data_IF_657447586151
#
_entry.id   IF_657447586151
#
_cell.length_a   1.000
_cell.length_b   1.000
_cell.length_c   1.000
_cell.angle_alpha   90.00
_cell.angle_beta   90.00
_cell.angle_gamma   90.00
#
_symmetry.space_group_name_H-M   'P 1'
#
loop_
_entity.id
_entity.type
_entity.pdbx_description
1 polymer ?
#
# COMPACT_ATOMS: atom_id res chain seq x y z
N UNK A 1 -22.05 -14.34 4.24
CA UNK A 1 -21.30 -13.50 4.61
C UNK A 1 -20.45 -13.88 3.40
N UNK A 2 -19.44 -12.82 3.43
CA UNK A 2 -18.58 -12.38 2.30
C UNK A 2 -17.06 -13.55 2.61
N UNK A 3 -17.14 -14.45 1.35
CA UNK A 3 -15.66 -15.45 1.11
C UNK A 3 -14.37 -15.01 1.67
N UNK A 4 -13.29 -15.65 1.46
CA UNK A 4 -12.50 -15.45 2.08
C UNK A 4 -11.67 -14.45 0.72
N UNK A 5 -12.18 -15.47 -0.31
CA UNK A 5 -11.55 -15.32 -1.89
C UNK A 5 -12.19 -13.58 -2.29
N UNK A 6 -13.49 -13.30 -1.94
CA UNK A 6 -13.78 -11.83 -2.39
C UNK A 6 -13.02 -11.08 -1.21
N UNK A 7 -12.54 -11.26 -0.23
CA UNK A 7 -11.76 -10.38 0.66
C UNK A 7 -10.52 -10.06 0.08
N UNK A 8 -9.49 -11.36 -0.15
CA UNK A 8 -8.32 -11.76 -1.20
C UNK A 8 -9.07 -10.85 -2.59
N UNK A 9 -9.68 -10.67 -2.94
CA UNK A 9 -10.09 -9.74 -4.96
C UNK A 9 -9.68 -8.15 -4.06
N UNK A 10 -10.47 -8.08 -2.98
CA UNK A 10 -10.29 -6.62 -2.49
C UNK A 10 -8.96 -6.10 -1.84
N UNK A 11 -8.59 -6.81 -1.37
CA UNK A 11 -7.27 -6.71 -1.12
C UNK A 11 -6.17 -6.54 -2.18
N UNK A 12 -5.83 -7.15 -3.01
CA UNK A 12 -5.09 -7.46 -4.25
C UNK A 12 -5.62 -5.96 -5.23
N UNK A 13 -6.97 -5.83 -5.35
CA UNK A 13 -7.09 -4.58 -6.24
C UNK A 13 -6.69 -3.55 -5.34
N UNK A 14 -7.00 -3.07 -4.06
CA UNK A 14 -6.35 -2.03 -3.30
C UNK A 14 -5.09 -2.01 -3.21
N UNK A 15 -3.94 -3.20 -3.27
CA UNK A 15 -2.88 -2.90 -3.58
C UNK A 15 -2.05 -2.39 -4.99
N UNK A 16 -2.90 -2.98 -6.30
CA UNK A 16 -2.82 -2.13 -7.79
C UNK A 16 -3.52 -0.67 -7.56
N UNK A 17 -4.43 -0.32 -6.67
CA UNK A 17 -4.78 1.30 -7.02
C UNK A 17 -3.35 2.07 -6.29
N UNK A 18 -3.52 1.59 -4.71
CA UNK A 18 -1.92 1.93 -4.48
C UNK A 18 -0.62 2.19 -5.07
N UNK A 19 -0.16 1.20 -5.79
CA UNK A 19 0.75 1.00 -6.71
C UNK A 19 0.49 2.53 -7.50
N UNK A 20 -0.66 2.22 -8.61
CA UNK A 20 -0.53 2.74 -9.83
C UNK A 20 -0.62 4.43 -9.20
N UNK A 21 -1.46 4.73 -7.74
CA UNK A 21 -0.99 6.45 -7.27
C UNK A 21 0.01 6.69 -6.89
N UNK A 22 1.29 5.57 -6.24
CA UNK A 22 2.07 6.22 -5.74
C UNK A 22 3.51 5.78 -7.25
N UNK A 23 3.07 5.38 -7.92
CA UNK A 23 4.09 4.97 -9.59
C UNK A 23 3.67 6.58 -10.54
N UNK A 24 2.45 7.05 -10.44
CA UNK A 24 1.72 8.25 -10.53
C UNK A 24 2.87 9.31 -10.35
N UNK A 25 2.11 9.29 -9.41
CA UNK A 25 3.01 10.47 -8.60
C UNK A 25 4.40 10.80 -8.47
N UNK A 26 5.39 9.56 -8.37
CA UNK A 26 6.88 9.76 -8.60
C UNK A 26 7.23 9.81 -9.43
N UNK A 27 6.77 9.20 -10.83
CA UNK A 27 6.85 9.50 -12.16
C UNK A 27 6.60 11.60 -12.61
N UNK A 28 5.72 11.63 -12.11
CA UNK A 28 5.51 13.20 -12.27
C UNK A 28 5.92 14.25 -11.84
N UNK A 29 6.43 13.55 -10.39
CA UNK A 29 7.75 14.30 -9.48
C UNK A 29 9.13 14.43 -10.02
N UNK A 30 9.60 13.18 -10.65
CA UNK A 30 10.63 12.95 -11.46
C UNK A 30 11.11 13.75 -12.49
N UNK A 31 9.53 14.00 -13.26
CA UNK A 31 9.75 14.85 -14.30
C UNK A 31 9.72 16.35 -14.46
N UNK A 32 9.72 16.82 -12.63
CA UNK A 32 9.95 18.36 -12.18
C UNK A 32 8.44 19.03 -12.14
N UNK A 33 7.58 17.72 -11.77
CA UNK A 33 6.11 18.12 -11.59
C UNK A 33 6.26 18.46 -9.95
N UNK A 34 5.31 19.52 -9.90
CA UNK A 34 5.19 19.44 -8.22
C UNK A 34 3.70 19.35 -7.77
N UNK A 35 3.10 19.93 -6.19
CA UNK A 35 2.15 19.56 -5.99
C UNK A 35 0.87 20.03 -6.63
N UNK A 36 0.87 21.02 -7.36
CA UNK A 36 0.11 21.86 -7.76
C UNK A 36 0.13 21.61 -9.49
N UNK A 37 -1.05 20.60 -9.57
CA UNK A 37 -1.23 19.48 -11.08
C UNK A 37 -2.78 19.51 -10.83
N UNK A 38 -3.20 19.11 -12.06
CA UNK A 38 -4.99 19.18 -12.14
C UNK A 38 -5.62 17.61 -11.50
N UNK A 39 -4.24 16.48 -11.98
CA UNK A 39 -4.88 15.27 -11.33
C UNK A 39 -4.49 15.04 -9.96
N UNK A 40 -3.96 16.01 -9.39
CA UNK A 40 -3.74 15.39 -8.04
C UNK A 40 -4.84 15.08 -7.12
N UNK A 41 -5.98 15.57 -7.12
CA UNK A 41 -7.54 14.98 -6.68
C UNK A 41 -7.44 13.73 -6.91
N UNK A 42 -7.20 12.84 -7.67
CA UNK A 42 -7.67 12.03 -8.96
C UNK A 42 -6.44 10.87 -7.71
N UNK A 43 -5.46 11.02 -8.01
CA UNK A 43 -4.00 10.89 -7.32
C UNK A 43 -4.20 10.20 -5.66
N UNK A 44 -4.77 10.84 -5.18
CA UNK A 44 -4.64 11.21 -3.45
C UNK A 44 -6.32 10.30 -3.21
N UNK A 45 -7.32 10.13 -4.26
CA UNK A 45 -8.51 9.28 -3.92
C UNK A 45 -8.04 8.30 -4.14
N UNK A 46 -7.33 8.15 -5.49
CA UNK A 46 -6.89 6.78 -5.71
C UNK A 46 -5.86 6.19 -4.73
N UNK A 47 -5.02 6.84 -4.10
CA UNK A 47 -4.36 6.44 -2.78
C UNK A 47 -4.85 6.07 -1.70
N UNK A 48 -6.01 6.62 -1.41
CA UNK A 48 -6.80 6.73 -0.41
C UNK A 48 -7.87 5.23 -0.46
N UNK A 49 -7.92 5.00 -1.22
CA UNK A 49 -9.21 4.16 -1.58
C UNK A 49 -8.46 2.69 -1.72
N UNK A 50 -6.93 3.08 -2.51
CA UNK A 50 -6.06 1.73 -1.95
C UNK A 50 -5.74 1.19 -0.43
N UNK A 51 -5.33 2.49 0.09
CA UNK A 51 -5.21 1.81 1.31
C UNK A 51 -6.58 1.46 1.98
N UNK A 52 -7.60 1.50 2.00
CA UNK A 52 -8.53 1.49 2.76
C UNK A 52 -9.50 0.13 2.24
N UNK A 53 -9.16 -0.38 1.05
CA UNK A 53 -9.28 -1.69 0.53
C UNK A 53 -8.42 -2.78 0.94
N UNK A 54 -7.39 -2.21 1.22
CA UNK A 54 -5.93 -3.15 1.83
C UNK A 54 -6.11 -3.13 3.20
N UNK A 55 -6.85 -2.63 3.54
CA UNK A 55 -7.27 -2.41 5.22
C UNK A 55 -8.28 -3.85 5.55
N UNK A 56 -9.55 -3.51 4.31
CA UNK A 56 -10.65 -3.88 4.69
C UNK A 56 -10.82 -5.28 3.83
N UNK A 57 -9.68 -5.89 2.84
CA UNK A 57 -9.49 -7.22 2.46
C UNK A 57 -8.43 -7.59 3.54
N UNK A 58 -7.92 -7.40 3.70
CA UNK A 58 -7.00 -7.59 4.75
C UNK A 58 -7.65 -8.30 6.07
N UNK A 59 -8.29 -7.53 6.88
CA UNK A 59 -8.88 -7.70 7.98
C UNK A 59 -9.95 -9.06 7.43
N UNK A 60 -10.74 -8.73 6.66
CA UNK A 60 -11.81 -9.53 6.28
C UNK A 60 -11.29 -10.98 6.47
N UNK A 61 -9.71 -11.19 5.74
CA UNK A 61 -9.92 -12.30 5.45
C UNK A 61 -8.99 -12.98 6.55
N UNK A 62 -8.73 -11.99 7.52
CA UNK A 62 -7.80 -12.45 9.33
C UNK A 62 -8.80 -13.10 9.76
N UNK A 63 -10.09 -12.15 9.92
CA UNK A 63 -11.52 -12.91 10.67
C UNK A 63 -12.20 -14.12 9.96
N UNK A 64 -11.86 -14.66 8.56
CA UNK A 64 -12.46 -15.69 8.01
C UNK A 64 -11.28 -16.96 8.00
N UNK A 65 -9.94 -16.23 8.28
CA UNK A 65 -9.02 -17.60 9.09
C UNK A 65 -9.51 -17.47 10.58
N UNK A 66 -9.91 -16.76 11.40
CA UNK A 66 -9.99 -16.97 13.01
C UNK A 66 -9.02 -16.25 13.42
N UNK A 67 -7.94 -15.48 12.62
CA UNK A 67 -7.15 -15.07 13.76
C UNK A 67 -7.52 -13.60 14.70
N UNK A 68 -7.57 -13.97 15.58
CA UNK A 68 -7.83 -12.66 16.60
C UNK A 68 -6.23 -12.61 17.37
N UNK A 69 -6.71 -11.42 18.33
CA UNK A 69 -5.90 -10.83 19.22
C UNK A 69 -5.08 -11.93 20.17
N UNK A 70 -3.67 -11.87 20.42
CA UNK A 70 -2.80 -10.85 19.35
C UNK A 70 -2.56 -11.58 18.38
N UNK A 71 -2.32 -10.75 17.75
CA UNK A 71 -1.28 -11.44 16.06
C UNK A 71 0.25 -11.99 16.04
N UNK A 72 0.55 -12.53 15.41
CA UNK A 72 1.59 -12.96 15.18
C UNK A 72 2.31 -11.51 14.73
N UNK A 73 3.60 -11.81 14.91
CA UNK A 73 4.20 -10.89 14.25
C UNK A 73 4.29 -10.24 12.72
N UNK A 74 4.38 -11.52 12.18
CA UNK A 74 4.10 -11.23 10.98
C UNK A 74 3.18 -10.46 10.41
N UNK A 75 2.09 -10.56 10.79
CA UNK A 75 0.84 -9.80 10.91
C UNK A 75 1.19 -7.83 11.10
N UNK A 76 1.86 -7.74 12.21
CA UNK A 76 2.11 -6.85 12.58
C UNK A 76 2.64 -5.97 12.20
N UNK A 77 3.70 -6.48 11.44
CA UNK A 77 5.29 -5.83 10.33
C UNK A 77 4.51 -5.61 9.63
N UNK A 78 3.44 -6.67 8.47
CA UNK A 78 2.56 -6.49 7.77
C UNK A 78 1.33 -4.49 7.70
N UNK A 79 1.17 -4.82 9.20
CA UNK A 79 0.19 -3.36 9.52
C UNK A 79 1.25 -2.33 9.62
N UNK A 80 2.10 -2.50 10.16
CA UNK A 80 3.48 -1.43 10.01
C UNK A 80 3.88 -1.05 8.63
N UNK A 81 3.89 -1.58 8.04
CA UNK A 81 4.53 -1.47 6.24
C UNK A 81 3.66 -0.73 5.82
N UNK A 82 1.86 -1.35 5.96
CA UNK A 82 0.88 -0.50 5.73
C UNK A 82 0.26 0.82 5.62
N UNK A 83 0.90 1.09 7.55
CA UNK A 83 0.77 2.26 7.50
C UNK A 83 2.01 3.30 6.91
N UNK A 84 3.28 2.84 6.58
CA UNK A 84 4.43 3.68 6.01
C UNK A 84 3.87 4.16 4.81
N UNK A 85 3.29 3.13 3.85
CA UNK A 85 2.59 3.17 2.60
C UNK A 85 1.50 4.63 2.57
N UNK A 86 1.00 4.58 3.75
CA UNK A 86 0.35 5.69 3.95
C UNK A 86 0.39 7.47 4.19
N UNK A 87 2.25 7.35 4.70
CA UNK A 87 2.64 8.80 4.68
C UNK A 87 3.43 8.42 3.59
N UNK A 88 3.98 7.64 3.03
CA UNK A 88 4.52 7.81 1.63
C UNK A 88 4.07 8.95 0.84
N UNK A 89 3.06 8.99 0.52
CA UNK A 89 2.15 9.48 -0.99
C UNK A 89 2.64 11.06 -0.37
N UNK A 90 2.62 11.72 0.45
CA UNK A 90 3.13 12.78 1.13
C UNK A 90 4.44 12.81 1.26
N UNK A 91 5.96 12.38 1.64
CA UNK A 91 7.13 12.03 1.52
C UNK A 91 7.25 12.11 -0.13
N UNK A 92 6.83 11.50 -1.11
CA UNK A 92 7.20 12.15 -2.28
C UNK A 92 7.29 13.24 -3.36
N UNK A 93 6.00 14.36 -2.65
CA UNK A 93 6.03 15.71 -2.85
C UNK A 93 6.99 16.14 -2.08
N UNK A 94 7.37 16.05 -0.58
CA UNK A 94 8.21 16.88 0.42
C UNK A 94 9.58 16.43 -0.19
N UNK A 95 10.31 15.24 -0.79
CA UNK A 95 11.67 14.85 -0.75
C UNK A 95 11.69 14.82 -2.12
N UNK A 96 11.56 15.44 -3.59
CA UNK A 96 11.46 14.97 -4.87
C UNK A 96 12.53 14.57 -5.10
N UNK A 97 14.21 14.49 -4.66
CA UNK A 97 15.03 14.06 -5.16
C UNK A 97 15.50 12.76 -4.34
N UNK A 98 14.50 12.37 -3.72
CA UNK A 98 14.44 10.56 -3.70
C UNK A 98 13.70 10.06 -4.92
N UNK A 99 13.07 10.77 -5.79
CA UNK A 99 12.03 10.03 -6.68
C UNK A 99 12.51 8.71 -6.97
N UNK A 100 13.64 8.32 -7.79
CA UNK A 100 14.60 7.47 -8.29
C UNK A 100 14.27 5.90 -6.64
N UNK A 101 14.59 6.43 -5.45
CA UNK A 101 14.78 5.56 -4.39
C UNK A 101 12.95 5.77 -4.26
N UNK A 102 12.33 6.25 -4.21
CA UNK A 102 10.69 5.86 -4.65
C UNK A 102 10.27 5.21 -5.42
N UNK A 103 10.54 5.41 -7.01
CA UNK A 103 10.80 4.39 -8.01
C UNK A 103 10.66 2.89 -7.63
N UNK A 104 11.94 2.87 -7.50
CA UNK A 104 12.20 1.57 -6.71
C UNK A 104 12.10 0.86 -5.05
N UNK A 105 11.91 1.63 -4.54
CA UNK A 105 11.63 1.47 -3.34
C UNK A 105 9.72 0.72 -2.93
N UNK A 106 9.44 1.51 -3.61
CA UNK A 106 7.97 0.90 -3.33
C UNK A 106 7.53 -0.90 -3.51
N UNK A 107 7.91 -0.92 -5.15
CA UNK A 107 8.33 -2.29 -5.56
C UNK A 107 9.10 -3.30 -4.58
N UNK A 108 9.95 -2.82 -3.48
CA UNK A 108 10.97 -3.25 -2.88
C UNK A 108 10.17 -3.68 -1.66
N UNK A 109 9.56 -2.65 -0.95
CA UNK A 109 9.03 -2.79 -0.03
C UNK A 109 7.60 -3.84 0.05
N UNK A 110 7.08 -3.78 -1.38
CA UNK A 110 6.42 -4.44 -2.06
C UNK A 110 6.61 -6.30 -1.87
N UNK A 111 7.22 -6.48 -2.40
CA UNK A 111 8.37 -7.68 -2.44
C UNK A 111 8.66 -8.12 -1.04
N UNK A 112 9.22 -6.97 0.22
CA UNK A 112 8.95 -7.61 1.29
C UNK A 112 8.09 -8.17 2.14
N UNK A 113 6.79 -7.43 1.80
CA UNK A 113 5.50 -7.78 2.32
C UNK A 113 5.34 -9.03 1.77
N UNK A 114 5.10 -9.87 0.24
CA UNK A 114 5.17 -10.47 0.14
C UNK A 114 6.04 -11.85 0.24
N UNK A 115 7.18 -11.58 0.63
CA UNK A 115 8.09 -12.52 1.35
C UNK A 115 7.65 -12.68 2.86
N UNK A 116 6.96 -11.53 3.82
CA UNK A 116 6.93 -12.03 5.41
C UNK A 116 5.56 -12.40 4.91
N UNK A 117 4.57 -12.37 4.08
CA UNK A 117 2.88 -13.05 4.25
C UNK A 117 3.24 -14.38 3.67
N UNK A 118 3.94 -14.74 3.01
CA UNK A 118 4.06 -15.94 2.52
C UNK A 118 4.98 -16.99 3.32
N UNK A 119 6.29 -16.51 4.09
CA UNK A 119 7.12 -17.58 4.74
C UNK A 119 6.77 -17.32 6.32
N UNK A 120 5.95 -16.36 6.61
CA UNK A 120 5.64 -16.12 7.97
C UNK A 120 6.48 -16.10 8.63
N UNK A 121 7.61 -15.80 8.86
CA UNK A 121 8.65 -15.97 9.90
C UNK A 121 9.10 -15.83 11.20
N UNK A 122 7.79 -15.16 11.39
CA UNK A 122 8.07 -14.89 12.93
C UNK A 122 6.63 -14.55 13.11
#
# INVERSE_FOLDING_TARGET
>A
MISYTIYKMIHIFGIFLLFMALGGVTLHVLNGGTKEFANRKMIAITHGIGLFLILLGGFGMLARLGIIWPWPGWIVAKFIIWLAYGGLLTLVYKKPTLGKTFWFGFPLLGLLVAYIVSYKPF
#
